data_IF_626629355261
#
_entry.id   IF_626629355261
#
_cell.length_a   1.000
_cell.length_b   1.000
_cell.length_c   1.000
_cell.angle_alpha   90.00
_cell.angle_beta   90.00
_cell.angle_gamma   90.00
#
_symmetry.space_group_name_H-M   'P 1'
#
loop_
_entity.id
_entity.type
_entity.pdbx_description
1 polymer ?
#
# COMPACT_ATOMS: atom_id res chain seq x y z
N UNK A 1 14.92 0.98 21.39
CA UNK A 1 13.29 1.02 21.21
C UNK A 1 13.15 1.54 19.79
N UNK A 2 12.59 0.94 19.10
CA UNK A 2 11.88 1.56 17.94
C UNK A 2 11.37 2.60 17.79
N UNK A 3 11.07 3.84 17.40
CA UNK A 3 9.99 4.64 17.34
C UNK A 3 9.04 4.67 16.20
N UNK A 4 7.83 4.91 16.97
CA UNK A 4 6.70 4.71 16.16
C UNK A 4 6.84 5.20 15.03
N UNK A 5 6.22 4.64 13.51
CA UNK A 5 6.06 5.21 12.13
C UNK A 5 4.85 5.77 11.99
N UNK A 6 5.18 6.69 11.04
CA UNK A 6 4.01 7.08 10.36
C UNK A 6 3.38 6.20 9.16
N UNK A 7 2.37 6.32 8.72
CA UNK A 7 1.99 4.89 7.93
C UNK A 7 1.54 5.55 6.82
N UNK A 8 1.05 5.23 5.70
CA UNK A 8 0.27 5.37 4.47
C UNK A 8 -0.18 3.95 4.24
N UNK A 9 -1.66 4.23 4.37
CA UNK A 9 -2.64 3.14 4.46
C UNK A 9 -3.55 3.02 2.97
N UNK A 10 -3.60 1.78 2.29
CA UNK A 10 -4.28 1.96 0.81
C UNK A 10 -4.96 0.65 0.74
N UNK A 11 -6.16 1.21 0.57
CA UNK A 11 -7.34 0.05 0.66
C UNK A 11 -7.60 -0.14 -1.45
N UNK A 12 -7.66 -1.56 -1.48
CA UNK A 12 -7.29 -1.98 -2.85
C UNK A 12 -8.84 -3.01 -2.65
N UNK A 13 -9.61 -3.29 -3.87
CA UNK A 13 -10.22 -4.15 -4.30
C UNK A 13 -10.19 -4.42 -5.98
N UNK A 14 -9.84 -6.01 -6.12
CA UNK A 14 -10.15 -6.39 -7.22
C UNK A 14 -11.29 -7.25 -7.67
N UNK A 15 -11.35 -7.93 -9.22
CA UNK A 15 -12.49 -8.62 -8.82
C UNK A 15 -12.10 -10.03 -8.75
N UNK A 16 -12.83 -10.97 -8.46
CA UNK A 16 -12.74 -12.18 -8.07
C UNK A 16 -11.89 -13.14 -8.92
N UNK A 17 -12.01 -13.12 -10.07
CA UNK A 17 -11.47 -13.80 -11.46
C UNK A 17 -9.99 -13.52 -11.29
N UNK A 18 -9.95 -12.01 -10.58
CA UNK A 18 -8.13 -11.74 -10.89
C UNK A 18 -7.30 -11.78 -9.63
N UNK A 19 -8.42 -12.41 -8.86
CA UNK A 19 -7.42 -11.89 -7.50
C UNK A 19 -6.07 -13.06 -6.85
N UNK A 20 -6.37 -13.81 -8.13
CA UNK A 20 -4.78 -14.80 -7.55
C UNK A 20 -3.87 -13.86 -8.28
N UNK A 21 -4.03 -12.87 -9.34
CA UNK A 21 -3.32 -12.52 -11.04
C UNK A 21 -2.59 -11.41 -9.79
N UNK A 22 -3.70 -10.71 -9.00
CA UNK A 22 -3.61 -9.36 -7.78
C UNK A 22 -2.80 -9.85 -6.94
N UNK A 23 -3.09 -10.39 -5.96
CA UNK A 23 -2.02 -10.97 -5.42
C UNK A 23 -0.54 -11.09 -5.53
N UNK A 24 -0.38 -12.10 -6.42
CA UNK A 24 1.16 -12.28 -6.93
C UNK A 24 1.79 -10.84 -7.60
N UNK A 25 0.69 -10.22 -8.20
CA UNK A 25 1.43 -8.90 -8.55
C UNK A 25 1.79 -7.86 -7.53
N UNK A 26 0.95 -7.91 -7.14
CA UNK A 26 1.15 -7.21 -5.91
C UNK A 26 2.34 -7.31 -5.06
N UNK A 27 2.96 -8.38 -4.23
CA UNK A 27 3.78 -9.11 -3.75
C UNK A 27 4.95 -8.77 -4.90
N UNK A 28 4.67 -9.39 -5.72
CA UNK A 28 5.82 -9.64 -6.81
C UNK A 28 6.78 -8.04 -7.52
N UNK A 29 5.73 -7.35 -7.98
CA UNK A 29 5.71 -6.53 -8.73
C UNK A 29 5.88 -5.11 -7.94
N UNK A 30 4.50 -4.91 -7.56
CA UNK A 30 4.46 -3.25 -7.21
C UNK A 30 4.63 -2.90 -5.92
N UNK A 31 5.01 -4.01 -4.83
CA UNK A 31 5.62 -3.71 -3.63
C UNK A 31 7.21 -3.80 -3.68
N UNK A 32 8.04 -4.28 -4.55
CA UNK A 32 9.50 -4.41 -4.70
C UNK A 32 9.17 -3.05 -5.42
N UNK A 33 9.08 -2.94 -6.33
CA UNK A 33 9.05 -1.96 -6.94
C UNK A 33 8.93 -0.47 -6.01
N UNK A 34 7.70 -0.22 -5.26
CA UNK A 34 8.04 1.31 -4.51
C UNK A 34 8.78 0.73 -3.09
N UNK A 35 9.34 -0.47 -2.84
CA UNK A 35 10.08 -0.47 -2.10
C UNK A 35 11.95 0.48 -2.11
N UNK A 36 11.74 0.62 -3.29
CA UNK A 36 13.34 0.93 -3.77
C UNK A 36 13.33 2.36 -3.51
N UNK A 37 11.93 2.81 -2.62
CA UNK A 37 11.80 4.54 -2.44
C UNK A 37 12.95 4.48 -0.59
N UNK A 38 13.72 4.98 -0.67
CA UNK A 38 14.94 4.89 0.68
C UNK A 38 13.55 5.12 1.80
N UNK A 39 12.36 6.28 1.66
CA UNK A 39 11.78 6.57 2.68
C UNK A 39 10.57 5.26 3.31
N UNK A 40 10.24 4.08 2.47
CA UNK A 40 9.54 3.34 3.10
C UNK A 40 10.30 2.16 3.74
N UNK A 41 10.06 2.14 5.08
CA UNK A 41 10.93 1.39 6.17
C UNK A 41 10.30 -0.17 6.38
N UNK A 42 9.06 -0.44 5.92
CA UNK A 42 8.17 -1.57 5.83
C UNK A 42 6.99 -1.71 4.77
N UNK A 43 6.42 -2.45 4.78
CA UNK A 43 5.38 -2.91 4.25
C UNK A 43 4.73 -4.00 4.78
N UNK A 44 3.13 -3.43 5.03
CA UNK A 44 2.47 -5.35 5.04
C UNK A 44 0.94 -5.22 4.46
N UNK A 45 1.03 -6.33 4.19
CA UNK A 45 -0.17 -6.41 3.18
C UNK A 45 -1.12 -7.30 3.79
N UNK A 46 -2.14 -6.73 4.54
CA UNK A 46 -3.35 -7.23 5.09
C UNK A 46 -4.75 -8.30 4.27
N UNK A 47 -5.40 -9.14 4.15
CA UNK A 47 -6.61 -9.08 3.84
C UNK A 47 -7.78 -8.77 4.68
N UNK A 48 -8.73 -8.38 4.26
CA UNK A 48 -9.97 -7.68 5.35
C UNK A 48 -11.07 -8.88 5.35
N UNK A 49 -10.93 -9.80 6.68
CA UNK A 49 -11.67 -10.73 6.95
C UNK A 49 -13.13 -10.55 7.37
N UNK A 50 -13.36 -9.00 7.33
CA UNK A 50 -15.20 -8.78 7.76
C UNK A 50 -15.49 -9.47 6.56
N UNK A 51 -16.57 -10.40 6.02
CA UNK A 51 -17.31 -10.43 5.13
C UNK A 51 -18.18 -9.48 4.67
N UNK A 52 -19.01 -9.29 5.89
CA UNK A 52 -19.79 -7.46 5.13
C UNK A 52 -19.02 -6.13 4.89
N UNK A 53 -17.64 -6.27 5.07
CA UNK A 53 -17.00 -5.52 4.54
C UNK A 53 -17.30 -4.88 2.96
N UNK A 54 -17.74 -4.55 2.27
CA UNK A 54 -17.98 -4.52 1.18
C UNK A 54 -16.96 -3.06 0.39
N UNK A 55 -16.58 -2.48 1.30
CA UNK A 55 -15.30 -1.67 0.60
C UNK A 55 -13.96 -1.63 0.29
N UNK A 56 -13.47 -2.56 0.85
CA UNK A 56 -12.24 -3.02 0.28
C UNK A 56 -11.76 -4.34 0.84
N UNK A 57 -10.82 -5.17 0.28
CA UNK A 57 -10.61 -6.47 0.11
C UNK A 57 -9.68 -6.50 0.85
N UNK A 58 -8.20 -5.40 -0.03
CA UNK A 58 -7.28 -5.88 1.00
C UNK A 58 -6.58 -4.64 1.38
N UNK A 59 -5.60 -4.43 2.11
CA UNK A 59 -5.07 -3.24 3.22
C UNK A 59 -3.46 -3.79 2.73
N UNK A 60 -3.02 -2.27 2.27
CA UNK A 60 -1.73 -2.13 2.19
C UNK A 60 -0.90 -0.92 2.79
N UNK A 61 0.31 -1.66 4.27
CA UNK A 61 0.47 -0.25 5.08
C UNK A 61 1.71 -0.01 5.02
N UNK A 62 2.28 0.95 4.70
CA UNK A 62 3.28 1.55 4.57
C UNK A 62 3.89 2.51 5.83
N UNK A 63 5.47 2.06 6.06
CA UNK A 63 5.58 2.83 7.35
C UNK A 63 6.52 3.77 6.73
N UNK A 64 7.09 4.56 7.33
CA UNK A 64 7.76 5.65 7.12
C UNK A 64 8.29 6.61 7.96
N UNK A 65 9.76 6.40 8.29
CA UNK A 65 10.32 6.53 9.80
C UNK A 65 9.71 8.37 10.28
N UNK A 66 9.06 9.28 9.27
CA UNK A 66 8.55 10.19 9.14
C UNK A 66 7.74 11.33 8.58
N UNK A 67 7.25 12.25 8.96
CA UNK A 67 5.99 13.00 7.96
C UNK A 67 6.45 12.64 6.78
N UNK A 68 7.84 13.69 6.98
CA UNK A 68 8.65 14.66 5.29
C UNK A 68 9.14 13.31 4.33
N UNK A 69 9.55 12.01 4.92
CA UNK A 69 9.59 11.23 3.97
C UNK A 69 8.27 10.46 3.75
N UNK A 70 7.22 10.73 3.85
CA UNK A 70 6.09 10.03 3.55
C UNK A 70 5.25 11.39 1.96
N UNK A 71 5.83 12.51 2.79
CA UNK A 71 4.81 13.81 2.16
C UNK A 71 5.68 13.52 0.61
N UNK A 72 7.08 13.30 0.70
CA UNK A 72 8.12 13.56 -0.74
C UNK A 72 7.79 11.86 -1.49
N UNK A 73 6.91 10.83 -0.99
CA UNK A 73 7.12 10.05 -1.59
C UNK A 73 6.57 9.73 -2.79
N UNK A 74 5.37 10.64 -2.68
CA UNK A 74 4.66 11.26 -4.84
C UNK A 74 5.76 11.50 -5.60
N UNK A 75 6.26 12.23 -5.23
CA UNK A 75 7.24 12.71 -5.85
C UNK A 75 8.35 12.22 -6.46
N UNK A 76 8.61 11.11 -6.09
CA UNK A 76 9.72 10.27 -6.21
C UNK A 76 9.71 9.66 -7.70
N UNK A 77 10.59 9.44 -7.99
CA UNK A 77 10.98 8.92 -9.56
C UNK A 77 10.69 7.19 -8.95
N UNK A 78 10.59 6.34 -8.04
CA UNK A 78 10.65 4.83 -7.67
C UNK A 78 8.62 5.52 -7.79
N UNK A 79 8.43 6.09 -6.79
CA UNK A 79 6.79 6.21 -6.75
C UNK A 79 6.02 5.82 -8.52
N UNK A 80 6.45 7.02 -9.06
CA UNK A 80 5.96 7.73 -10.15
C UNK A 80 6.35 5.84 -11.56
N UNK A 81 7.08 5.31 -11.04
CA UNK A 81 7.64 4.64 -12.20
C UNK A 81 6.34 3.14 -11.75
N UNK A 82 6.33 2.74 -10.43
CA UNK A 82 5.70 1.99 -9.92
C UNK A 82 3.91 2.31 -10.23
N UNK A 83 3.28 3.77 -9.85
CA UNK A 83 2.24 3.84 -10.50
C UNK A 83 2.13 3.56 -12.45
N UNK A 84 3.17 3.89 -12.78
CA UNK A 84 2.97 3.78 -14.16
C UNK A 84 2.68 2.06 -14.83
N UNK A 85 3.44 1.48 -14.08
CA UNK A 85 3.50 0.01 -14.19
C UNK A 85 1.84 -0.46 -13.74
N UNK A 86 1.48 -0.08 -12.79
CA UNK A 86 0.15 -0.35 -12.06
C UNK A 86 -0.46 -0.29 -13.57
N UNK A 87 -0.63 0.94 -13.68
CA UNK A 87 -1.89 1.50 -14.80
C UNK A 87 -1.80 0.91 -16.01
N UNK A 88 -0.57 0.62 -16.62
CA UNK A 88 -0.26 -0.17 -18.02
C UNK A 88 -0.75 -1.75 -17.23
N UNK A 89 -0.31 -2.50 -16.20
CA UNK A 89 -0.68 -3.66 -16.11
C UNK A 89 -2.10 -4.32 -16.16
N UNK A 90 -3.25 -2.93 -15.24
CA UNK A 90 -4.18 -3.22 -14.88
C UNK A 90 -5.48 -2.29 -15.91
N UNK A 91 -4.66 -1.99 -17.11
CA UNK A 91 -5.97 -1.60 -17.22
C UNK A 91 -6.03 -2.22 -19.17
N UNK A 92 -7.47 -2.19 -19.09
CA UNK A 92 -8.95 -1.52 -18.56
C UNK A 92 -9.30 -2.78 -17.14
N UNK A 93 -8.38 -3.10 -17.24
CA UNK A 93 -9.36 -4.47 -15.79
C UNK A 93 -8.82 -4.13 -14.46
N UNK A 94 -9.95 -3.84 -13.63
CA UNK A 94 -10.15 -3.49 -12.68
C UNK A 94 -9.81 -3.79 -11.02
N UNK A 95 -8.05 -3.18 -11.28
CA UNK A 95 -7.70 -2.79 -9.78
C UNK A 95 -8.09 -1.44 -9.69
N UNK A 96 -8.93 -1.37 -8.38
CA UNK A 96 -9.74 -0.42 -8.00
C UNK A 96 -9.26 -0.16 -6.17
N UNK A 97 -8.42 1.48 -6.55
CA UNK A 97 -8.18 1.80 -4.95
C UNK A 97 -8.96 2.82 -4.64
N UNK A 98 -9.80 2.16 -3.49
CA UNK A 98 -11.02 2.44 -2.81
C UNK A 98 -10.81 3.74 -1.79
N UNK A 99 -9.77 3.67 -1.58
CA UNK A 99 -9.03 5.12 -0.02
C UNK A 99 -7.44 5.00 -0.07
N UNK A 100 -6.98 5.90 0.13
CA UNK A 100 -5.54 6.21 0.70
C UNK A 100 -5.57 7.14 1.56
N UNK A 101 -4.96 6.58 3.15
CA UNK A 101 -4.67 7.93 4.08
C UNK A 101 -3.74 7.68 4.76
N UNK A 102 -3.32 8.88 5.38
CA UNK A 102 -2.14 8.68 6.25
C UNK A 102 -2.38 9.09 7.87
N UNK A 103 -1.54 7.83 8.54
CA UNK A 103 -1.59 7.92 9.54
C UNK A 103 -0.32 8.44 10.75
N UNK A 104 -0.27 9.21 11.61
CA UNK A 104 0.77 9.13 12.59
C UNK A 104 0.29 9.02 13.87
N UNK A 105 0.98 8.28 14.49
CA UNK A 105 1.03 7.34 16.41
C UNK A 105 0.75 8.51 16.91
N UNK A 106 -0.43 7.98 17.80
CA UNK A 106 -0.59 9.24 18.97
C UNK A 106 0.55 8.59 20.03
N UNK A 107 0.02 7.33 20.52
CA UNK A 107 0.50 6.40 21.68
C UNK A 107 0.38 4.77 20.86
N UNK A 108 1.10 4.17 21.40
CA UNK A 108 1.11 2.51 21.49
C UNK A 108 1.07 1.87 22.77
N UNK A 109 0.45 0.65 23.22
CA UNK A 109 0.47 0.04 24.41
C UNK A 109 0.48 -1.31 23.77
N UNK A 110 0.78 -1.59 24.58
CA UNK A 110 1.86 -3.67 24.74
C UNK A 110 2.12 -4.09 25.80
N UNK A 111 1.73 -5.68 25.28
CA UNK A 111 1.66 -6.34 26.54
C UNK A 111 3.02 -7.18 26.49
#
# INVERSE_FOLDING_TARGET
>A
MAKPRVLNIVATVCAPKNEARFNKWYNEVHIPMLMKYKGIKKVTRYKIIDEKSEKSRYLAVYEFDDKKSLAEMPKSPEFKAAIEEMQSTWKPEGLDIKWALSCEPLKTWGK
#
